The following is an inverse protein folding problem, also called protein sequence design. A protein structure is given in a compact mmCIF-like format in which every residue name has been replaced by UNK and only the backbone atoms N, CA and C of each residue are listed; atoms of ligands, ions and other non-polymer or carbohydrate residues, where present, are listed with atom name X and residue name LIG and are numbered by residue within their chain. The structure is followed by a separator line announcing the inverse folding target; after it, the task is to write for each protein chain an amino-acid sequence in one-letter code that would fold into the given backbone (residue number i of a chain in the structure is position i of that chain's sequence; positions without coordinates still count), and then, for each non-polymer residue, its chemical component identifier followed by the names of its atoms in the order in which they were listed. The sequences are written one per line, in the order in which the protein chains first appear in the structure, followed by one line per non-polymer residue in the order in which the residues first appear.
data_IF_575557575427
#
_entry.id   IF_575557575427
#
_cell.length_a   1.000
_cell.length_b   1.000
_cell.length_c   1.000
_cell.angle_alpha   90.00
_cell.angle_beta   90.00
_cell.angle_gamma   90.00
#
_symmetry.space_group_name_H-M   'P 1'
#
loop_
_entity.id
_entity.type
_entity.pdbx_description
1 polymer ?
#
# COMPACT_ATOMS: atom_id res chain seq x y z
N UNK A 1 35.09 33.60 31.98
CA UNK A 1 33.82 32.65 31.39
C UNK A 1 34.57 31.41 30.52
N UNK A 2 34.47 30.35 31.12
CA UNK A 2 35.12 29.33 30.56
C UNK A 2 34.07 28.63 29.72
N UNK A 3 34.31 28.75 28.25
CA UNK A 3 34.16 28.05 27.35
C UNK A 3 33.85 26.56 28.15
N UNK A 4 32.44 25.69 27.76
CA UNK A 4 32.46 25.05 28.52
C UNK A 4 33.65 23.63 28.07
N UNK A 5 34.21 22.98 27.88
CA UNK A 5 35.91 21.68 27.56
C UNK A 5 34.59 20.85 26.76
N UNK A 6 34.78 20.31 25.54
CA UNK A 6 34.34 19.12 24.87
C UNK A 6 33.40 18.03 25.85
N UNK A 7 32.63 17.79 26.52
CA UNK A 7 31.95 16.59 27.71
C UNK A 7 31.86 15.57 26.38
N UNK A 8 32.70 14.61 26.64
CA UNK A 8 32.55 13.34 25.69
C UNK A 8 31.22 13.28 25.40
N UNK A 9 30.06 13.23 26.61
CA UNK A 9 28.77 12.63 26.60
C UNK A 9 27.82 13.99 25.78
N UNK A 10 28.70 14.88 25.80
CA UNK A 10 27.49 16.10 24.56
C UNK A 10 28.28 15.71 23.23
N UNK A 11 29.23 14.52 23.12
CA UNK A 11 29.53 14.36 21.54
C UNK A 11 28.72 13.97 20.64
N UNK A 12 28.45 13.85 19.11
CA UNK A 12 27.95 13.49 18.36
C UNK A 12 26.34 13.54 18.76
N UNK A 13 25.94 12.56 17.79
CA UNK A 13 24.20 11.91 18.11
C UNK A 13 23.74 11.77 19.39
N UNK A 14 24.85 11.62 20.46
CA UNK A 14 24.27 11.06 21.95
C UNK A 14 23.94 12.75 22.64
N UNK A 15 25.06 13.67 22.38
CA UNK A 15 24.63 15.47 22.97
C UNK A 15 23.50 15.81 22.39
N UNK A 16 23.38 15.63 21.08
CA UNK A 16 22.03 16.08 20.59
C UNK A 16 21.04 15.83 20.64
N UNK A 17 20.79 14.15 21.17
CA UNK A 17 19.80 13.78 21.43
C UNK A 17 18.93 14.32 23.02
N UNK A 18 20.43 14.99 23.90
CA UNK A 18 20.44 15.27 25.26
C UNK A 18 19.98 16.49 25.36
N UNK A 19 20.20 17.61 24.16
CA UNK A 19 20.38 18.92 24.04
C UNK A 19 19.06 19.12 23.57
N UNK A 20 18.31 18.01 22.86
CA UNK A 20 16.67 18.06 22.21
C UNK A 20 15.69 17.81 23.46
N UNK A 21 16.30 16.91 24.49
CA UNK A 21 14.79 16.80 25.56
C UNK A 21 14.96 18.29 26.32
N UNK A 22 15.79 19.20 26.35
CA UNK A 22 15.58 20.52 26.73
C UNK A 22 14.87 21.41 26.30
N UNK A 23 14.64 21.00 24.95
CA UNK A 23 13.64 22.18 24.20
C UNK A 23 11.82 22.40 24.72
N UNK A 24 11.81 23.15 25.14
CA UNK A 24 10.80 23.66 26.22
C UNK A 24 9.70 23.55 25.04
N UNK A 25 8.64 22.89 25.65
CA UNK A 25 7.23 22.16 24.84
C UNK A 25 6.45 23.29 25.25
N UNK A 26 5.36 23.87 24.16
CA UNK A 26 4.28 25.39 24.45
C UNK A 26 3.56 24.83 25.72
N UNK A 27 3.12 23.77 25.80
CA UNK A 27 2.45 23.03 27.44
C UNK A 27 3.07 22.86 28.55
N UNK A 28 4.38 23.04 28.09
CA UNK A 28 5.14 22.85 29.79
C UNK A 28 5.79 24.12 30.05
N UNK A 29 5.37 25.46 29.52
CA UNK A 29 5.99 26.91 30.25
C UNK A 29 4.51 27.82 30.93
N UNK A 30 5.31 28.13 31.51
CA UNK A 30 3.81 29.59 31.90
C UNK A 30 4.11 30.50 30.28
N UNK A 31 3.00 31.32 30.53
CA UNK A 31 2.27 31.90 29.00
C UNK A 31 3.55 32.68 29.10
N UNK A 32 3.97 33.85 30.36
CA UNK A 32 5.29 34.29 29.85
C UNK A 32 6.71 34.13 29.33
N UNK A 33 7.14 32.93 29.00
CA UNK A 33 7.83 32.35 28.27
C UNK A 33 7.94 31.80 26.93
N UNK A 34 6.18 31.53 26.41
CA UNK A 34 5.84 30.95 25.07
C UNK A 34 6.39 31.72 23.82
N UNK A 35 6.76 33.56 24.10
CA UNK A 35 7.66 33.96 23.27
C UNK A 35 9.21 32.87 22.77
N UNK A 36 9.84 33.38 23.95
CA UNK A 36 11.10 32.37 23.75
C UNK A 36 10.96 30.80 22.81
N UNK A 37 10.45 29.97 23.86
CA UNK A 37 10.18 28.69 23.38
C UNK A 37 9.81 28.41 21.64
N UNK A 38 8.86 29.61 21.31
CA UNK A 38 8.42 29.67 19.64
C UNK A 38 9.38 30.06 19.12
N UNK A 39 10.18 31.06 19.62
CA UNK A 39 11.45 31.28 18.54
C UNK A 39 12.48 30.12 18.58
N UNK A 40 12.57 29.77 19.59
CA UNK A 40 14.13 28.28 19.55
C UNK A 40 12.83 27.49 18.78
N UNK A 41 12.25 26.79 18.60
CA UNK A 41 11.19 26.05 17.75
C UNK A 41 11.36 26.66 16.39
N UNK A 42 10.85 27.75 16.08
CA UNK A 42 10.79 28.29 14.62
C UNK A 42 12.27 28.69 14.05
N UNK A 43 13.60 28.49 14.87
CA UNK A 43 14.84 28.49 14.51
C UNK A 43 15.17 26.75 14.15
N UNK A 44 14.93 26.33 15.06
CA UNK A 44 15.25 24.40 14.74
C UNK A 44 14.21 24.40 13.55
N UNK A 45 13.20 24.43 13.05
CA UNK A 45 12.02 24.32 12.00
C UNK A 45 12.88 24.87 10.64
N UNK A 46 13.89 25.89 10.65
CA UNK A 46 14.37 26.17 9.82
C UNK A 46 15.75 25.76 9.60
N UNK A 47 16.23 24.69 10.16
CA UNK A 47 17.46 24.27 10.12
C UNK A 47 17.80 22.89 9.71
N UNK A 48 18.95 22.39 9.04
CA UNK A 48 19.25 21.05 8.73
C UNK A 48 19.89 21.19 10.14
N UNK A 49 19.18 20.55 11.38
CA UNK A 49 19.40 20.11 12.78
C UNK A 49 19.19 18.55 13.00
N UNK A 50 18.23 18.03 12.33
CA UNK A 50 17.86 16.76 12.67
C UNK A 50 18.70 15.52 11.88
N UNK A 51 18.88 14.42 12.26
CA UNK A 51 19.86 13.30 11.46
C UNK A 51 18.68 12.59 11.06
N UNK A 52 18.63 12.21 9.56
CA UNK A 52 17.69 11.26 8.77
C UNK A 52 18.72 10.10 9.58
N UNK A 53 17.58 8.76 9.03
CA UNK A 53 18.32 7.14 9.42
C UNK A 53 19.46 7.30 8.20
N UNK A 54 20.73 6.48 8.89
CA UNK A 54 21.32 6.30 7.76
C UNK A 54 21.01 5.23 6.69
N UNK A 55 22.24 5.47 5.27
CA UNK A 55 21.84 5.15 3.87
C UNK A 55 22.39 3.41 4.09
N UNK A 56 22.10 2.71 3.14
CA UNK A 56 22.77 1.35 3.03
C UNK A 56 24.28 1.28 3.44
N UNK A 57 25.06 2.53 3.09
CA UNK A 57 26.10 2.66 3.37
C UNK A 57 26.65 2.92 4.69
N UNK A 58 26.24 3.56 5.45
CA UNK A 58 26.01 4.20 7.04
C UNK A 58 26.26 5.65 6.86
N UNK A 59 25.74 6.38 6.04
CA UNK A 59 26.34 8.01 5.55
C UNK A 59 24.47 8.45 6.31
N UNK A 60 25.07 9.46 7.49
CA UNK A 60 23.75 10.37 8.00
C UNK A 60 23.89 11.70 7.71
N UNK A 61 22.74 11.96 7.11
CA UNK A 61 22.46 13.40 6.51
C UNK A 61 21.95 14.20 7.50
N UNK A 62 22.41 15.29 7.65
CA UNK A 62 21.20 16.10 8.17
C UNK A 62 20.04 16.98 7.72
N UNK A 63 18.68 16.93 7.87
CA UNK A 63 18.13 17.76 7.42
C UNK A 63 16.60 18.14 8.18
N UNK A 64 16.31 18.83 7.76
CA UNK A 64 15.24 19.85 7.94
C UNK A 64 13.98 19.29 8.80
N UNK A 65 13.00 19.68 9.35
CA UNK A 65 12.22 18.71 10.44
C UNK A 65 10.99 18.50 9.47
N UNK A 66 10.54 19.23 8.60
CA UNK A 66 9.45 18.97 7.47
C UNK A 66 10.42 18.03 6.50
N UNK A 67 11.18 17.93 6.18
CA UNK A 67 11.95 16.68 5.47
C UNK A 67 11.86 15.55 6.27
N UNK A 68 11.86 15.13 7.37
CA UNK A 68 11.71 14.08 8.20
C UNK A 68 10.79 13.74 8.54
N UNK A 69 10.70 12.24 8.44
CA UNK A 69 8.56 11.37 8.84
C UNK A 69 9.33 10.47 9.93
N UNK A 70 8.57 10.26 10.99
CA UNK A 70 8.14 8.95 11.87
C UNK A 70 7.49 8.16 11.93
N UNK A 71 7.76 7.00 11.42
CA UNK A 71 6.65 5.84 11.78
C UNK A 71 6.98 5.03 12.53
N UNK A 72 5.83 4.66 13.60
CA UNK A 72 6.07 3.10 14.68
C UNK A 72 6.39 2.19 14.30
N UNK A 73 5.43 1.68 13.16
CA UNK A 73 5.53 0.68 12.49
C UNK A 73 6.51 -0.27 11.87
N UNK A 74 7.35 -1.10 12.48
CA UNK A 74 8.92 -1.12 11.68
C UNK A 74 8.55 -2.24 10.30
N UNK A 75 7.54 -3.02 10.45
CA UNK A 75 7.12 -3.32 9.51
C UNK A 75 6.79 -2.42 7.91
N UNK A 76 5.89 -1.47 8.53
CA UNK A 76 6.13 -0.56 7.49
C UNK A 76 7.45 0.13 6.80
N UNK A 77 8.74 0.27 7.73
CA UNK A 77 9.61 0.84 8.05
C UNK A 77 10.94 -0.01 6.83
N UNK A 78 10.40 -1.27 7.01
CA UNK A 78 10.98 -2.67 6.23
C UNK A 78 10.71 -2.87 5.05
N UNK A 79 9.73 -2.08 4.75
CA UNK A 79 9.21 -2.46 3.48
C UNK A 79 8.88 -1.30 2.57
N UNK A 80 8.99 0.06 2.96
CA UNK A 80 9.22 0.85 1.95
C UNK A 80 10.38 1.67 2.95
N UNK A 81 11.07 1.44 2.02
CA UNK A 81 12.55 1.65 2.36
C UNK A 81 12.66 3.40 2.82
N UNK A 82 13.51 3.58 2.89
CA UNK A 82 14.21 5.33 2.80
C UNK A 82 14.18 5.88 1.52
N UNK A 83 15.05 5.32 0.56
CA UNK A 83 14.73 5.63 -1.28
C UNK A 83 12.96 5.83 -1.50
N UNK A 84 12.35 4.28 -1.11
CA UNK A 84 10.73 4.50 -1.46
C UNK A 84 10.29 5.95 -1.10
N UNK A 85 10.54 6.61 0.24
CA UNK A 85 9.94 7.16 1.08
C UNK A 85 10.57 8.71 0.33
N UNK A 86 11.43 8.58 0.08
CA UNK A 86 12.45 9.86 -0.46
C UNK A 86 11.87 10.07 -1.85
N UNK A 87 11.80 9.01 -2.56
CA UNK A 87 11.44 8.98 -3.96
C UNK A 87 9.75 9.83 -4.49
N UNK A 88 9.27 8.93 -3.40
CA UNK A 88 7.57 9.14 -3.36
C UNK A 88 7.08 10.74 -2.86
N UNK A 89 8.01 10.61 -1.48
CA UNK A 89 7.18 12.05 -0.67
C UNK A 89 8.06 13.50 -0.16
N UNK A 90 9.44 12.71 -0.39
CA UNK A 90 10.90 14.16 -0.46
C UNK A 90 11.00 13.99 0.91
N UNK A 91 10.71 13.13 1.65
CA UNK A 91 10.83 12.89 2.87
C UNK A 91 12.14 11.41 3.34
N UNK A 92 12.49 11.68 4.40
CA UNK A 92 13.60 10.50 5.13
C UNK A 92 13.36 10.24 6.60
N UNK A 93 13.33 8.65 7.11
CA UNK A 93 13.09 8.86 8.11
C UNK A 93 13.99 9.27 9.21
N UNK A 94 13.08 9.53 10.11
CA UNK A 94 14.18 10.04 11.34
C UNK A 94 15.42 9.10 11.52
N UNK A 95 16.38 9.77 12.00
CA UNK A 95 17.34 8.63 12.97
C UNK A 95 16.62 7.85 14.00
N UNK A 96 16.81 6.48 14.23
CA UNK A 96 16.06 5.95 15.52
C UNK A 96 16.62 6.13 16.80
N UNK A 97 17.69 6.34 17.33
CA UNK A 97 18.64 7.11 18.23
C UNK A 97 17.42 8.39 18.78
N UNK A 98 17.01 8.90 17.78
CA UNK A 98 16.14 10.13 18.28
C UNK A 98 14.53 9.79 18.19
N UNK A 99 14.29 9.33 17.12
CA UNK A 99 13.14 8.69 17.44
C UNK A 99 12.51 8.48 18.60
N UNK A 100 13.47 7.29 19.14
CA UNK A 100 13.17 7.05 20.84
C UNK A 100 13.45 7.83 21.68
N UNK A 101 13.89 8.74 21.82
CA UNK A 101 13.80 9.99 22.81
C UNK A 101 13.32 11.01 22.72
N UNK A 102 12.71 11.52 21.65
CA UNK A 102 12.12 12.54 21.51
C UNK A 102 10.47 12.33 21.92
N UNK A 103 9.93 13.59 22.01
CA UNK A 103 8.38 13.48 22.73
C UNK A 103 7.29 13.53 21.29
N UNK A 104 6.64 13.23 20.86
CA UNK A 104 5.51 13.01 20.20
C UNK A 104 4.82 14.67 19.93
N UNK A 105 5.34 15.38 21.16
CA UNK A 105 4.70 16.80 20.70
C UNK A 105 5.81 17.55 20.36
N UNK A 106 6.84 17.47 20.64
CA UNK A 106 7.78 18.37 20.16
C UNK A 106 8.42 17.76 18.75
N UNK A 107 8.23 16.44 18.24
CA UNK A 107 7.97 16.29 16.90
C UNK A 107 7.16 17.02 15.99
N UNK A 108 6.15 17.12 16.59
CA UNK A 108 5.24 17.65 15.82
C UNK A 108 5.14 19.46 16.03
N UNK A 109 5.52 19.82 16.96
CA UNK A 109 6.03 21.30 17.35
C UNK A 109 7.07 21.39 15.65
N UNK A 110 8.11 20.99 15.98
CA UNK A 110 9.35 21.16 14.99
C UNK A 110 8.72 20.37 13.34
N UNK A 111 7.54 20.31 13.35
CA UNK A 111 7.17 19.95 11.87
C UNK A 111 7.37 18.79 11.06
N UNK A 112 8.23 17.36 12.22
CA UNK A 112 8.55 16.00 11.73
C UNK A 112 7.32 15.94 11.32
N UNK A 113 7.23 15.48 9.95
CA UNK A 113 5.90 14.01 9.61
C UNK A 113 5.48 12.75 10.30
N UNK A 114 4.63 12.61 10.49
CA UNK A 114 3.75 11.55 11.08
C UNK A 114 3.23 10.90 9.91
N UNK A 115 3.99 9.59 9.31
CA UNK A 115 3.28 9.10 8.64
C UNK A 115 1.94 8.01 8.44
N UNK A 116 1.07 8.65 7.91
CA UNK A 116 -0.18 8.60 7.85
C UNK A 116 -0.71 7.55 6.69
N UNK A 117 -2.13 7.12 7.20
CA UNK A 117 -2.42 6.20 5.98
C UNK A 117 -2.63 6.57 4.30
N UNK A 118 -2.81 7.94 4.37
CA UNK A 118 -2.99 8.64 3.18
C UNK A 118 -1.20 8.59 2.46
N UNK A 119 -0.52 8.99 2.68
CA UNK A 119 1.56 8.80 2.52
C UNK A 119 1.68 7.19 2.34
N UNK A 120 0.99 6.25 3.18
CA UNK A 120 1.53 5.08 3.03
C UNK A 120 1.19 4.16 1.68
N UNK A 121 -0.41 4.43 1.76
CA UNK A 121 -1.37 4.14 0.21
C UNK A 121 -0.44 5.24 -0.70
N UNK A 122 -0.25 6.35 -1.21
CA UNK A 122 0.43 7.30 -1.56
C UNK A 122 1.78 6.09 -2.30
N UNK A 123 2.38 5.78 -1.60
CA UNK A 123 3.76 5.11 -1.67
C UNK A 123 3.28 3.82 -2.34
N UNK A 124 2.77 2.90 -1.82
CA UNK A 124 1.91 1.53 -2.12
C UNK A 124 1.64 1.69 -3.53
N UNK A 125 0.78 2.31 -3.78
CA UNK A 125 0.55 2.74 -5.11
C UNK A 125 0.88 3.05 -5.83
N UNK A 126 2.18 3.75 -6.01
CA UNK A 126 3.69 4.32 -6.71
C UNK A 126 4.77 2.75 -6.77
N UNK A 127 4.74 2.33 -5.62
CA UNK A 127 5.76 1.07 -5.85
C UNK A 127 4.98 -0.11 -6.38
N UNK A 128 3.42 -0.47 -6.27
CA UNK A 128 2.32 -1.54 -7.24
C UNK A 128 2.79 -1.07 -8.74
N UNK A 129 2.74 0.41 -9.24
CA UNK A 129 2.54 0.60 -10.62
C UNK A 129 4.31 0.47 -11.35
N UNK A 130 5.23 0.64 -10.48
CA UNK A 130 6.37 0.16 -10.75
C UNK A 130 6.75 -0.97 -10.92
N UNK A 131 6.27 -2.18 -9.87
CA UNK A 131 6.13 -3.68 -10.70
C UNK A 131 5.53 -3.60 -11.66
N UNK A 132 4.25 -3.64 -11.93
CA UNK A 132 3.41 -3.99 -13.20
C UNK A 132 4.19 -3.17 -14.32
N UNK A 133 4.90 -2.13 -14.50
CA UNK A 133 5.44 -1.08 -15.44
C UNK A 133 6.81 -2.44 -15.82
N UNK A 134 7.80 -2.73 -14.79
CA UNK A 134 9.13 -3.03 -15.53
C UNK A 134 8.28 -5.02 -15.37
N UNK A 135 6.89 -5.22 -15.58
CA UNK A 135 6.80 -7.20 -15.52
C UNK A 135 6.64 -8.02 -14.76
N UNK A 136 7.11 -7.24 -13.31
CA UNK A 136 7.87 -7.89 -12.32
C UNK A 136 6.93 -8.71 -11.68
N UNK A 137 5.59 -8.62 -11.36
CA UNK A 137 4.56 -9.21 -10.76
C UNK A 137 4.27 -10.85 -11.14
N UNK A 138 5.10 -10.92 -11.97
CA UNK A 138 5.25 -12.58 -12.37
C UNK A 138 6.16 -13.61 -11.32
N UNK A 139 6.69 -12.63 -10.83
CA UNK A 139 7.61 -13.73 -9.82
C UNK A 139 7.55 -13.39 -8.57
N UNK A 140 7.81 -14.71 -7.45
CA UNK A 140 7.47 -14.98 -6.52
C UNK A 140 8.03 -14.14 -5.28
N UNK A 141 9.00 -13.25 -5.49
CA UNK A 141 9.55 -12.01 -4.50
C UNK A 141 8.91 -10.74 -4.83
N UNK A 142 8.41 -10.52 -5.76
CA UNK A 142 8.08 -9.55 -6.48
C UNK A 142 6.16 -9.46 -6.25
N UNK A 143 5.52 -10.28 -5.91
CA UNK A 143 4.45 -11.10 -5.48
C UNK A 143 4.28 -10.78 -3.92
N UNK A 144 5.21 -11.48 -3.45
CA UNK A 144 5.53 -11.28 -1.73
C UNK A 144 5.67 -9.88 -1.53
N UNK A 145 6.49 -8.92 -1.95
CA UNK A 145 6.72 -7.26 -1.90
C UNK A 145 5.21 -6.29 -1.96
N UNK A 146 4.61 -6.68 -3.03
CA UNK A 146 3.14 -6.44 -3.28
C UNK A 146 2.50 -6.83 -1.55
N UNK A 147 2.47 -8.03 -1.48
CA UNK A 147 1.69 -8.49 -0.40
C UNK A 147 1.73 -7.80 1.39
N UNK A 148 3.29 -7.73 1.07
CA UNK A 148 3.86 -6.88 2.07
C UNK A 148 3.50 -5.32 2.35
N UNK A 149 3.50 -4.67 1.32
CA UNK A 149 3.06 -3.34 0.92
C UNK A 149 1.25 -3.31 1.14
N UNK A 150 0.87 -4.02 0.91
CA UNK A 150 -0.77 -3.92 1.47
C UNK A 150 -1.05 -4.39 2.55
N UNK A 151 -0.05 -4.89 3.33
CA UNK A 151 -0.19 -5.23 5.10
C UNK A 151 -0.03 -4.35 5.60
N UNK A 152 0.53 -3.40 5.00
CA UNK A 152 1.02 -2.05 5.55
C UNK A 152 0.06 -1.19 5.21
N UNK A 153 -0.72 -0.95 4.31
CA UNK A 153 -1.53 0.01 3.98
C UNK A 153 -2.72 -0.82 5.00
N UNK A 154 -2.83 -1.88 5.20
CA UNK A 154 -4.03 -2.39 6.13
C UNK A 154 -3.81 -1.87 7.85
N UNK A 155 -2.44 -2.26 8.27
CA UNK A 155 -1.56 -1.65 9.56
C UNK A 155 -1.99 0.12 9.54
N UNK A 156 -1.86 0.35 8.69
CA UNK A 156 -2.03 2.04 8.48
C UNK A 156 -3.42 2.74 8.18
N UNK A 157 -4.63 1.73 7.94
CA UNK A 157 -5.90 2.42 7.80
C UNK A 157 -6.86 1.87 9.32
N UNK A 158 -5.88 0.75 9.99
CA UNK A 158 -6.64 0.67 11.21
C UNK A 158 -7.15 1.59 12.58
N UNK A 159 -5.95 2.37 12.34
CA UNK A 159 -6.43 3.97 13.41
C UNK A 159 -7.59 4.77 12.64
N UNK A 160 -7.39 4.75 10.92
CA UNK A 160 -8.30 5.91 10.40
C UNK A 160 -10.12 5.49 10.46
N UNK A 161 -10.69 6.82 10.63
CA UNK A 161 -12.25 6.57 10.92
C UNK A 161 -12.77 6.96 9.15
N UNK A 162 -12.14 7.51 8.46
CA UNK A 162 -12.44 7.69 7.08
C UNK A 162 -11.57 7.28 5.65
N UNK A 163 -11.51 5.87 5.76
CA UNK A 163 -11.16 5.05 5.05
C UNK A 163 -11.59 5.08 3.27
N UNK A 164 -12.73 5.39 3.27
CA UNK A 164 -13.43 5.44 1.67
C UNK A 164 -12.55 5.48 0.52
N UNK A 165 -12.39 6.69 0.40
CA UNK A 165 -11.47 7.62 -0.60
C UNK A 165 -10.03 7.07 -0.53
N UNK A 166 -9.26 6.39 0.64
CA UNK A 166 -8.10 5.73 0.25
C UNK A 166 -7.93 4.41 -0.39
N UNK A 167 -9.71 3.86 -0.31
CA UNK A 167 -9.82 2.40 -0.43
C UNK A 167 -9.98 2.68 -2.16
N UNK A 168 -10.75 3.88 -2.28
CA UNK A 168 -10.82 3.78 -3.75
C UNK A 168 -9.37 4.07 -4.59
N UNK A 169 -8.55 4.53 -3.96
CA UNK A 169 -6.56 4.96 -4.08
C UNK A 169 -6.59 3.78 -4.73
N UNK A 170 -6.45 2.77 -3.81
CA UNK A 170 -6.28 1.55 -3.61
C UNK A 170 -6.78 0.64 -5.18
N UNK A 171 -8.11 1.01 -4.54
CA UNK A 171 -8.64 0.27 -5.88
C UNK A 171 -8.76 0.09 -7.19
N UNK A 172 -8.26 1.62 -8.25
CA UNK A 172 -7.45 1.37 -9.28
C UNK A 172 -5.90 1.30 -10.15
N UNK A 173 -5.31 0.51 -8.72
CA UNK A 173 -3.96 0.18 -9.12
C UNK A 173 -3.92 -1.50 -9.46
N UNK A 174 -3.69 -1.50 -10.37
CA UNK A 174 -3.42 -2.68 -11.33
C UNK A 174 -2.34 -3.66 -10.26
N UNK A 175 -3.15 -4.65 -9.85
CA UNK A 175 -2.23 -5.39 -8.46
C UNK A 175 -2.72 -6.86 -8.48
N UNK A 176 -3.31 -7.62 -9.40
CA UNK A 176 -4.21 -8.81 -9.66
C UNK A 176 -3.32 -9.16 -10.90
N UNK A 177 -2.40 -10.33 -10.72
CA UNK A 177 -2.44 -11.38 -11.83
C UNK A 177 -3.18 -11.96 -12.54
N UNK A 178 -3.41 -11.71 -13.53
CA UNK A 178 -4.02 -13.07 -14.43
C UNK A 178 -3.11 -14.16 -15.30
N UNK A 179 -4.05 -15.02 -15.52
CA UNK A 179 -3.56 -16.06 -16.00
C UNK A 179 -2.80 -16.03 -17.47
N UNK A 180 -3.50 -15.10 -17.82
CA UNK A 180 -2.97 -14.49 -19.20
C UNK A 180 -1.70 -14.33 -19.27
N UNK A 181 -1.10 -13.93 -17.82
CA UNK A 181 0.27 -12.87 -17.38
C UNK A 181 -0.28 -11.42 -17.77
N UNK A 182 -1.35 -10.66 -18.11
CA UNK A 182 -1.86 -9.62 -17.53
C UNK A 182 -2.12 -9.23 -16.07
N UNK A 183 -2.19 -7.73 -16.10
CA UNK A 183 -2.58 -7.29 -14.47
C UNK A 183 -3.29 -6.41 -14.50
N UNK A 184 -4.30 -6.70 -13.51
CA UNK A 184 -5.69 -5.44 -13.26
C UNK A 184 -6.01 -5.66 -12.14
N UNK A 185 -7.03 -4.39 -11.88
CA UNK A 185 -7.04 -3.61 -10.85
C UNK A 185 -8.56 -4.37 -10.12
N UNK A 186 -8.76 -3.68 -9.18
CA UNK A 186 -10.17 -3.87 -8.41
C UNK A 186 -11.21 -3.08 -9.26
N UNK A 187 -11.03 -1.99 -9.52
CA UNK A 187 -11.80 -1.09 -10.55
C UNK A 187 -12.14 -1.44 -12.47
N UNK A 188 -11.14 -2.71 -12.55
CA UNK A 188 -10.90 -2.54 -14.29
C UNK A 188 -12.71 -3.67 -14.85
N UNK A 189 -12.50 -5.23 -14.85
CA UNK A 189 -13.03 -6.22 -15.11
C UNK A 189 -13.12 -7.43 -13.94
N UNK A 190 -14.69 -7.76 -13.73
CA UNK A 190 -14.36 -8.96 -13.30
C UNK A 190 -13.68 -10.26 -13.34
N UNK A 191 -12.85 -10.08 -12.13
CA UNK A 191 -11.82 -11.09 -12.03
C UNK A 191 -13.17 -12.99 -11.13
N UNK A 192 -11.81 -13.99 -11.77
CA UNK A 192 -12.36 -15.29 -11.38
C UNK A 192 -11.76 -15.89 -10.90
N UNK A 193 -12.05 -16.14 -10.18
CA UNK A 193 -10.79 -17.30 -8.66
C UNK A 193 -10.86 -18.86 -9.34
N UNK A 194 -10.04 -19.41 -10.01
CA UNK A 194 -10.18 -20.77 -10.15
C UNK A 194 -10.49 -21.56 -9.16
N UNK A 195 -11.01 -22.65 -9.82
CA UNK A 195 -12.03 -23.57 -8.62
C UNK A 195 -11.13 -24.94 -8.02
N UNK A 196 -11.38 -25.15 -7.22
CA UNK A 196 -9.92 -25.66 -6.12
C UNK A 196 -10.35 -27.08 -6.29
N UNK A 197 -11.19 -27.62 -6.90
CA UNK A 197 -11.30 -29.11 -7.00
C UNK A 197 -11.77 -29.74 -8.12
N UNK A 198 -11.20 -29.45 -9.30
CA UNK A 198 -11.72 -29.74 -10.17
C UNK A 198 -10.32 -30.35 -10.95
N UNK A 199 -10.37 -31.33 -10.89
CA UNK A 199 -9.26 -32.64 -11.16
C UNK A 199 -9.49 -33.36 -12.43
N UNK A 200 -10.86 -33.40 -13.00
CA UNK A 200 -11.50 -33.98 -13.96
C UNK A 200 -12.51 -33.27 -15.12
N UNK A 201 -12.74 -32.00 -14.99
CA UNK A 201 -13.38 -31.34 -15.49
C UNK A 201 -12.39 -30.19 -16.31
N UNK A 202 -11.27 -30.47 -16.93
CA UNK A 202 -10.50 -29.75 -17.13
C UNK A 202 -10.22 -29.68 -18.84
N UNK A 203 -11.14 -30.81 -19.25
CA UNK A 203 -11.25 -30.73 -21.07
C UNK A 203 -12.22 -30.06 -21.16
N UNK A 204 -13.48 -29.72 -20.74
CA UNK A 204 -14.63 -29.51 -20.72
C UNK A 204 -14.38 -27.75 -20.76
N UNK A 205 -13.87 -27.57 -19.60
CA UNK A 205 -14.12 -25.99 -19.18
C UNK A 205 -12.50 -24.82 -19.58
N UNK A 206 -11.96 -25.72 -20.19
CA UNK A 206 -10.83 -25.15 -20.88
C UNK A 206 -11.09 -23.85 -21.55
N UNK A 207 -12.16 -23.76 -22.74
CA UNK A 207 -12.28 -22.35 -23.23
C UNK A 207 -12.84 -22.13 -22.60
N UNK A 208 -13.78 -21.88 -21.51
CA UNK A 208 -14.30 -20.84 -20.59
C UNK A 208 -12.99 -20.68 -19.67
N UNK A 209 -12.00 -21.56 -19.33
CA UNK A 209 -10.86 -20.89 -18.80
C UNK A 209 -9.81 -19.97 -19.67
N UNK A 210 -9.90 -19.93 -20.89
CA UNK A 210 -9.36 -19.21 -21.73
C UNK A 210 -10.00 -17.36 -22.36
N UNK A 211 -11.28 -17.69 -21.75
CA UNK A 211 -12.28 -16.53 -22.01
C UNK A 211 -12.27 -15.92 -20.83
N UNK A 212 -11.98 -15.81 -19.74
CA UNK A 212 -12.22 -15.34 -18.49
C UNK A 212 -11.16 -14.71 -17.41
N UNK A 213 -11.12 -13.78 -16.93
CA UNK A 213 -9.84 -12.77 -16.42
C UNK A 213 -9.74 -13.69 -15.31
N UNK A 214 -8.99 -15.02 -15.21
CA UNK A 214 -9.04 -15.77 -13.83
C UNK A 214 -7.60 -15.45 -13.90
N UNK A 215 -7.49 -15.39 -12.10
CA UNK A 215 -6.35 -14.70 -11.81
C UNK A 215 -5.15 -16.53 -11.54
N UNK A 216 -3.96 -15.61 -11.75
CA UNK A 216 -3.43 -16.91 -11.95
C UNK A 216 -2.91 -17.71 -10.48
N UNK A 217 -3.00 -18.86 -10.51
CA UNK A 217 -2.70 -19.29 -9.20
C UNK A 217 -1.33 -19.54 -9.02
N UNK A 218 -0.74 -18.95 -8.23
CA UNK A 218 1.26 -19.33 -7.93
C UNK A 218 0.87 -19.96 -6.99
N UNK A 219 1.73 -20.63 -6.64
CA UNK A 219 2.48 -21.83 -5.81
C UNK A 219 1.90 -21.35 -4.43
N UNK A 220 1.90 -19.89 -4.09
CA UNK A 220 1.82 -19.10 -2.70
C UNK A 220 0.60 -19.19 -2.52
N UNK A 221 -0.47 -18.88 -3.84
CA UNK A 221 -1.97 -19.27 -3.34
C UNK A 221 -2.79 -20.38 -2.87
N UNK A 222 -1.79 -21.15 -2.77
CA UNK A 222 -2.47 -22.37 -2.47
C UNK A 222 -1.88 -22.40 -1.29
N UNK A 223 -1.18 -21.97 -0.70
CA UNK A 223 -0.83 -21.68 0.52
C UNK A 223 -1.28 -20.80 1.39
N UNK A 224 -1.48 -19.92 1.04
CA UNK A 224 -2.93 -19.15 1.74
C UNK A 224 -4.24 -19.34 1.44
N UNK A 225 -4.48 -20.15 0.84
CA UNK A 225 -5.90 -20.98 0.84
C UNK A 225 -5.98 -22.21 1.42
N UNK A 226 -4.57 -22.78 1.45
CA UNK A 226 -4.70 -23.87 2.92
C UNK A 226 -4.43 -23.25 4.52
N UNK A 227 -4.10 -22.52 4.04
CA UNK A 227 -3.21 -21.95 5.51
C UNK A 227 -5.12 -21.38 6.52
N UNK A 228 -5.93 -20.62 5.45
CA UNK A 228 -7.46 -20.03 5.79
C UNK A 228 -8.23 -21.40 6.16
N UNK A 229 -8.03 -22.27 5.01
CA UNK A 229 -9.18 -23.63 5.51
C UNK A 229 -9.28 -24.11 6.84
N UNK A 230 -8.23 -23.60 7.80
CA UNK A 230 -7.98 -24.69 9.27
C UNK A 230 -8.33 -23.49 9.93
N UNK A 231 -8.78 -22.22 9.74
CA UNK A 231 -9.17 -20.99 10.36
C UNK A 231 -10.46 -21.28 10.10
N UNK A 232 -10.87 -21.18 8.58
CA UNK A 232 -12.55 -21.09 8.50
C UNK A 232 -13.10 -22.31 9.29
N UNK A 233 -12.30 -24.05 9.17
CA UNK A 233 -12.76 -25.24 9.51
C UNK A 233 -13.21 -24.96 11.52
N UNK A 234 -12.05 -24.23 11.95
CA UNK A 234 -12.39 -24.30 13.57
C UNK A 234 -13.69 -22.84 13.58
N UNK A 235 -13.71 -22.10 12.71
CA UNK A 235 -15.28 -21.21 12.59
C UNK A 235 -16.59 -21.90 12.30
N UNK A 236 -16.69 -23.12 11.36
CA UNK A 236 -17.42 -24.28 11.40
C UNK A 236 -18.33 -25.05 12.22
N UNK A 237 -17.29 -24.98 13.70
CA UNK A 237 -18.32 -26.21 14.19
C UNK A 237 -19.18 -25.07 15.45
N UNK A 238 -19.64 -23.67 15.30
CA UNK A 238 -20.23 -22.96 15.95
C UNK A 238 -21.07 -22.16 15.06
N UNK A 239 -22.54 -22.44 15.05
CA UNK A 239 -23.35 -21.97 14.17
C UNK A 239 -23.64 -22.57 12.72
N UNK A 240 -24.65 -23.62 12.27
CA UNK A 240 -25.12 -24.02 11.19
C UNK A 240 -26.06 -23.30 10.10
N UNK A 241 -26.03 -22.01 9.54
CA UNK A 241 -26.64 -21.75 8.55
C UNK A 241 -25.95 -21.70 7.40
N UNK A 242 -26.47 -23.46 6.94
CA UNK A 242 -25.83 -23.67 5.77
C UNK A 242 -26.72 -23.61 4.74
N UNK A 243 -26.80 -22.50 3.59
CA UNK A 243 -27.84 -22.25 2.60
C UNK A 243 -27.35 -23.22 1.71
N UNK A 244 -28.27 -24.02 1.41
CA UNK A 244 -28.72 -25.57 0.76
C UNK A 244 -28.39 -25.09 -0.71
N UNK A 245 -27.70 -25.51 -1.39
CA UNK A 245 -28.07 -24.98 -3.04
C UNK A 245 -28.93 -25.12 -3.70
N UNK A 246 -30.18 -25.25 -3.12
CA UNK A 246 -31.57 -25.46 -3.60
C UNK A 246 -32.50 -23.91 -3.07
N UNK A 247 -31.68 -23.04 -2.45
CA UNK A 247 -32.19 -22.13 -2.40
C UNK A 247 -31.58 -20.80 -2.48
N UNK A 248 -30.70 -20.87 -3.54
CA UNK A 248 -30.57 -19.42 -4.90
C UNK A 248 -31.56 -19.63 -5.48
N UNK A 249 -32.08 -18.70 -5.83
CA UNK A 249 -33.79 -17.87 -6.37
C UNK A 249 -32.69 -18.06 -7.55
N UNK A 250 -33.37 -18.89 -8.54
CA UNK A 250 -33.05 -19.01 -9.92
C UNK A 250 -32.74 -17.67 -10.61
N UNK A 251 -32.12 -16.98 -10.77
CA UNK A 251 -31.59 -16.05 -11.85
C UNK A 251 -31.40 -16.28 -13.00
N UNK A 252 -32.49 -16.63 -13.87
CA UNK A 252 -32.10 -17.75 -15.20
C UNK A 252 -31.63 -16.80 -16.10
N UNK A 253 -30.80 -15.98 -16.05
CA UNK A 253 -30.66 -15.10 -17.34
C UNK A 253 -29.29 -15.41 -17.96
N UNK A 254 -27.97 -16.53 -17.81
CA UNK A 254 -26.73 -16.74 -18.07
C UNK A 254 -27.17 -17.95 -19.17
N UNK A 255 -27.50 -19.32 -18.46
CA UNK A 255 -27.70 -20.54 -19.13
C UNK A 255 -28.63 -20.40 -20.33
N UNK A 256 -30.05 -19.63 -20.26
CA UNK A 256 -30.68 -19.39 -21.26
C UNK A 256 -30.16 -18.71 -22.89
N UNK A 257 -29.24 -18.13 -22.27
CA UNK A 257 -28.30 -16.92 -23.84
C UNK A 257 -27.57 -17.62 -24.30
N UNK A 258 -26.87 -18.74 -23.57
CA UNK A 258 -25.59 -19.22 -23.98
C UNK A 258 -27.00 -21.15 -25.52
N UNK A 259 -27.92 -21.27 -25.09
CA UNK A 259 -28.64 -22.23 -25.73
C UNK A 259 -29.79 -21.58 -26.63
N UNK A 260 -29.94 -19.67 -26.62
CA UNK A 260 -30.69 -19.61 -27.71
C UNK A 260 -29.83 -19.01 -29.14
N UNK A 261 -28.51 -19.44 -29.44
CA UNK A 261 -27.40 -19.11 -30.35
C UNK A 261 -27.71 -17.95 -30.84
N UNK A 262 -28.46 -16.96 -30.09
CA UNK A 262 -28.56 -15.46 -30.48
C UNK A 262 -27.30 -14.84 -31.00
N UNK A 263 -25.80 -15.61 -30.46
CA UNK A 263 -24.47 -15.25 -30.80
C UNK A 263 -23.90 -15.65 -31.89
N UNK A 264 -24.37 -16.16 -33.29
CA UNK A 264 -24.52 -17.00 -34.30
C UNK A 264 -25.11 -15.50 -35.59
N UNK A 265 -25.74 -14.36 -34.82
CA UNK A 265 -26.23 -13.27 -36.09
C UNK A 265 -25.15 -12.39 -36.54
N UNK A 266 -23.86 -12.11 -35.42
CA UNK A 266 -23.35 -11.40 -35.74
C UNK A 266 -22.14 -11.51 -36.55
N UNK A 267 -21.94 -12.57 -37.16
CA UNK A 267 -20.60 -12.76 -38.35
C UNK A 267 -21.04 -12.76 -39.95
N UNK A 268 -21.92 -12.18 -40.31
CA UNK A 268 -22.26 -12.12 -42.06
C UNK A 268 -22.94 -10.86 -42.12
N UNK A 269 -22.57 -9.95 -43.20
CA UNK A 269 -21.85 -10.41 -44.02
C UNK A 269 -21.32 -8.51 -44.72
N UNK A 270 -20.67 -8.57 -45.71
CA UNK A 270 -19.43 -7.16 -45.72
C UNK A 270 -20.27 -6.41 -46.43
N UNK A 271 -19.58 -4.84 -45.48
CA UNK A 271 -19.51 -3.56 -46.46
C UNK A 271 -18.42 -2.98 -47.47
N UNK A 272 -18.18 -3.91 -48.65
CA UNK A 272 -17.68 -2.87 -49.72
C UNK A 272 -18.98 -2.36 -50.58
N UNK A 273 -19.10 -1.03 -50.24
CA UNK A 273 -20.06 -0.15 -51.32
C UNK A 273 -19.92 1.06 -51.79
N UNK A 274 -18.54 0.68 -53.21
CA UNK A 274 -18.34 2.04 -53.74
C UNK A 274 -19.54 1.91 -54.91
N UNK A 275 -19.62 3.36 -54.99
CA UNK A 275 -20.34 4.56 -55.97
C UNK A 275 -21.73 4.40 -56.79
N UNK A 276 -22.31 5.51 -56.75
CA UNK A 276 -23.26 6.22 -57.25
C UNK A 276 -24.67 5.63 -58.07
N UNK A 277 -25.44 6.33 -58.17
CA UNK A 277 -26.20 7.21 -59.37
C UNK A 277 -27.25 7.93 -58.56
N UNK A 278 -26.61 9.67 -58.80
CA UNK A 278 -27.38 10.53 -59.77
C UNK A 278 -28.80 10.53 -60.10
N UNK A 279 -28.80 11.98 -60.36
CA UNK A 279 -30.41 12.50 -60.59
C UNK A 279 -31.78 12.23 -60.20
N UNK A 280 -32.83 13.53 -59.42
CA UNK A 280 -33.57 14.10 -59.88
C UNK A 280 -34.08 14.89 -58.58
#
# INVERSE_FOLDING_TARGET
MSIPQQHPEFSGLGGLCYFMQFIPQPSEILDFFNPVANQIIQLLKGKACLPAKEDSEGRGEFKQPSQLAVCQDRLIQDVIGGEDLCRNLSLSYLHPALQSRLSSSLLTALGVHRLRANEIITVTCAMARELVQHGRLKTEPDLKKLARLLVCDFRALEPEYEVDALLQSLRDVPMIPLANGSVVSLSSEGVFFPLSDVTQAQTDLQALYQDLNIVEPPGCWRVWMNGNRRRVGAARDRTPTQLEPQQVPAAAHLPAKLRSKAWEVRHASPRSFTQSALNM
#
